data_IF_383005959057
#
_entry.id   IF_383005959057
#
_cell.length_a   1.000
_cell.length_b   1.000
_cell.length_c   1.000
_cell.angle_alpha   90.00
_cell.angle_beta   90.00
_cell.angle_gamma   90.00
#
_symmetry.space_group_name_H-M   'P 1'
#
loop_
_entity.id
_entity.type
_entity.pdbx_description
1 polymer ?
#
# COMPACT_ATOMS: atom_id res chain seq x y z
N UNK A 1 0.05 2.58 7.74
CA UNK A 1 0.23 3.19 6.50
C UNK A 1 -0.45 5.14 6.64
N UNK A 2 1.01 5.42 6.46
CA UNK A 2 0.27 6.79 6.33
C UNK A 2 1.17 7.63 5.00
N UNK A 3 0.56 8.00 4.17
CA UNK A 3 0.70 8.44 2.67
C UNK A 3 0.41 10.00 2.53
N UNK A 4 0.08 10.68 3.42
CA UNK A 4 -0.28 11.52 3.56
C UNK A 4 -0.14 12.27 4.94
N UNK A 5 0.32 13.92 5.15
CA UNK A 5 0.29 14.27 5.86
C UNK A 5 1.44 13.89 7.10
N UNK A 6 1.88 14.24 8.04
CA UNK A 6 2.64 13.91 9.36
C UNK A 6 2.26 13.09 10.55
N UNK A 7 3.65 12.10 10.50
CA UNK A 7 3.45 11.56 11.40
C UNK A 7 3.31 11.87 13.11
N UNK A 8 1.87 11.79 13.45
CA UNK A 8 2.17 11.83 14.89
C UNK A 8 2.39 11.10 16.10
N UNK A 9 3.14 12.50 16.62
CA UNK A 9 4.00 11.92 18.12
C UNK A 9 3.45 10.36 18.52
N UNK A 10 3.65 9.62 19.13
CA UNK A 10 3.15 8.72 19.82
C UNK A 10 2.81 7.38 19.14
N UNK A 11 2.42 7.21 17.93
CA UNK A 11 2.36 6.46 17.23
C UNK A 11 3.32 5.14 17.40
N UNK A 12 2.44 4.25 17.86
CA UNK A 12 3.45 2.81 17.99
C UNK A 12 3.28 2.17 17.51
N UNK A 13 4.20 1.45 16.84
CA UNK A 13 4.08 0.33 15.49
C UNK A 13 4.81 -0.55 14.89
N UNK A 14 5.71 -1.98 14.70
CA UNK A 14 6.40 -2.18 14.88
C UNK A 14 7.11 -1.60 13.11
N UNK A 15 5.96 -1.25 12.49
CA UNK A 15 6.48 -0.94 10.86
C UNK A 15 5.61 -0.22 10.73
N UNK A 16 6.43 0.85 10.02
CA UNK A 16 5.22 1.86 9.47
C UNK A 16 5.15 1.89 7.92
N UNK A 17 4.83 2.44 7.19
CA UNK A 17 4.61 2.99 5.67
C UNK A 17 3.88 3.93 5.50
N UNK A 18 4.99 4.27 4.80
CA UNK A 18 4.96 6.27 4.65
C UNK A 18 5.30 6.68 3.32
N UNK A 19 5.21 7.78 2.78
CA UNK A 19 5.29 8.32 1.84
C UNK A 19 6.90 8.61 1.28
N UNK A 20 7.05 8.14 -0.12
CA UNK A 20 8.72 8.05 -0.37
C UNK A 20 9.34 9.89 -0.51
N UNK A 21 8.16 10.74 -0.90
CA UNK A 21 8.60 11.94 -1.48
C UNK A 21 8.44 12.96 -0.13
N UNK A 22 7.69 12.84 0.87
CA UNK A 22 6.66 13.60 1.78
C UNK A 22 7.37 12.94 3.47
N UNK A 23 8.41 11.86 3.34
CA UNK A 23 8.75 11.76 4.62
C UNK A 23 10.33 11.64 4.54
N UNK A 24 10.87 13.21 5.49
CA UNK A 24 12.39 13.00 5.75
C UNK A 24 13.07 11.47 5.99
N UNK A 25 14.74 11.65 5.70
CA UNK A 25 15.29 10.72 6.33
C UNK A 25 15.56 10.90 7.78
N UNK A 26 15.29 11.89 8.39
CA UNK A 26 15.41 12.08 9.81
C UNK A 26 14.14 11.46 10.91
N UNK A 27 13.19 11.45 10.06
CA UNK A 27 11.86 10.88 10.46
C UNK A 27 11.98 9.65 10.46
N UNK A 28 12.42 8.74 9.30
CA UNK A 28 12.74 7.65 8.46
C UNK A 28 14.10 7.20 10.23
N UNK A 29 14.75 7.64 10.49
CA UNK A 29 15.96 7.18 11.65
C UNK A 29 15.53 7.46 12.67
N UNK A 30 14.44 8.46 12.91
CA UNK A 30 13.65 8.65 14.44
C UNK A 30 12.66 7.12 14.60
N UNK A 31 12.39 6.54 13.79
CA UNK A 31 11.46 5.68 13.77
C UNK A 31 12.43 3.91 14.09
N UNK A 32 13.53 4.37 13.22
CA UNK A 32 14.31 2.87 13.10
C UNK A 32 15.04 3.08 14.43
N UNK A 33 15.41 4.31 15.03
CA UNK A 33 15.98 4.63 16.30
C UNK A 33 15.00 3.89 17.78
N UNK A 34 13.74 3.50 17.04
CA UNK A 34 12.66 2.76 18.27
C UNK A 34 12.93 1.63 17.50
N UNK A 35 13.13 0.86 17.33
CA UNK A 35 13.14 -0.23 16.50
C UNK A 35 12.07 -0.56 15.65
N UNK A 36 11.41 0.15 14.91
CA UNK A 36 10.71 0.33 14.00
C UNK A 36 11.16 -0.10 12.50
N UNK A 37 10.83 -0.99 11.69
CA UNK A 37 10.69 -0.87 9.84
C UNK A 37 10.01 0.20 9.29
N UNK A 38 10.57 0.75 8.47
CA UNK A 38 10.09 1.67 7.58
C UNK A 38 10.11 0.71 5.99
N UNK A 39 8.60 0.93 5.72
CA UNK A 39 8.41 1.03 4.12
C UNK A 39 8.15 1.95 3.36
N UNK A 40 8.65 2.00 2.11
CA UNK A 40 8.26 3.50 1.60
C UNK A 40 7.28 3.22 0.00
N UNK A 41 6.34 4.08 0.74
CA UNK A 41 5.24 3.66 -0.31
C UNK A 41 5.44 4.81 -2.05
N UNK A 42 5.48 4.78 -2.65
CA UNK A 42 4.99 5.06 -3.88
C UNK A 42 4.31 4.49 -5.16
N UNK A 43 3.85 5.67 -6.07
CA UNK A 43 2.91 4.89 -7.14
C UNK A 43 4.06 4.20 -8.29
N UNK A 44 4.03 2.80 -8.41
CA UNK A 44 4.76 2.39 -9.53
C UNK A 44 4.15 2.23 -10.90
N UNK A 45 2.80 1.92 -10.99
CA UNK A 45 2.00 1.48 -11.88
C UNK A 45 1.00 2.92 -12.41
N UNK A 46 1.38 3.87 -12.16
CA UNK A 46 1.28 5.34 -12.29
C UNK A 46 2.24 6.67 -12.26
N UNK A 47 1.18 7.68 -13.23
CA UNK A 47 2.40 8.90 -12.88
C UNK A 47 1.18 9.80 -11.91
N UNK A 48 1.87 10.39 -11.27
CA UNK A 48 1.44 11.15 -10.25
C UNK A 48 1.85 12.56 -10.48
N UNK A 49 1.08 13.49 -10.84
CA UNK A 49 1.60 14.84 -11.52
C UNK A 49 1.77 15.76 -10.63
N UNK A 50 1.72 15.53 -9.10
CA UNK A 50 3.03 16.45 -7.83
C UNK A 50 3.81 16.06 -7.83
N UNK A 51 3.80 14.47 -8.20
CA UNK A 51 5.66 14.17 -7.94
C UNK A 51 6.42 15.44 -8.54
N UNK A 52 7.88 15.34 -7.68
CA UNK A 52 8.66 16.45 -8.39
C UNK A 52 9.79 15.83 -9.45
N UNK A 53 9.54 14.28 -10.31
CA UNK A 53 10.21 13.37 -10.96
C UNK A 53 8.70 13.28 -12.26
N UNK A 54 8.02 14.04 -11.86
CA UNK A 54 6.78 13.47 -13.13
C UNK A 54 6.74 14.08 -14.41
N UNK A 55 7.89 15.20 -14.79
CA UNK A 55 8.24 15.91 -16.07
C UNK A 55 9.18 15.09 -16.75
N UNK A 56 9.47 13.73 -16.10
CA UNK A 56 10.43 12.78 -16.81
C UNK A 56 9.62 12.04 -17.21
N UNK A 57 8.53 11.58 -17.10
CA UNK A 57 7.19 10.58 -18.00
C UNK A 57 7.24 11.18 -19.39
N UNK A 58 7.40 10.94 -20.26
CA UNK A 58 7.32 11.08 -21.65
C UNK A 58 5.33 10.63 -21.90
N UNK A 59 4.59 11.46 -23.38
CA UNK A 59 3.45 11.23 -23.42
C UNK A 59 3.10 9.52 -23.80
N UNK A 60 4.49 8.94 -23.92
CA UNK A 60 4.30 7.31 -24.72
C UNK A 60 4.48 6.17 -23.62
N UNK A 61 4.62 7.19 -22.18
CA UNK A 61 4.49 6.21 -20.75
C UNK A 61 2.82 6.46 -20.57
N UNK A 62 2.24 6.70 -20.50
CA UNK A 62 0.91 7.20 -19.99
C UNK A 62 -0.28 7.03 -20.64
N UNK A 63 -0.96 6.01 -19.54
CA UNK A 63 -2.22 5.75 -20.84
C UNK A 63 -3.30 6.43 -20.10
N UNK A 64 -4.56 5.96 -19.91
CA UNK A 64 -5.78 6.61 -19.14
C UNK A 64 -5.49 7.23 -18.23
N UNK A 65 -6.51 8.03 -17.68
CA UNK A 65 -6.59 8.56 -16.03
C UNK A 65 -7.22 7.76 -14.92
N UNK A 66 -6.75 7.76 -14.07
CA UNK A 66 -7.45 7.46 -13.35
C UNK A 66 -9.03 7.68 -12.97
N UNK A 67 -9.76 6.85 -12.92
CA UNK A 67 -11.17 7.53 -12.46
C UNK A 67 -11.24 8.47 -11.08
N UNK A 68 -10.54 8.13 -10.78
CA UNK A 68 -11.07 8.61 -8.61
C UNK A 68 -9.77 9.22 -8.45
N UNK A 69 -8.59 9.41 -9.18
CA UNK A 69 -7.46 10.04 -8.93
C UNK A 69 -7.16 11.35 -10.24
N UNK A 70 -7.57 12.49 -9.47
CA UNK A 70 -7.10 13.33 -10.87
C UNK A 70 -5.96 13.88 -11.14
N UNK A 71 -5.68 13.76 -12.36
CA UNK A 71 -3.92 13.30 -12.79
C UNK A 71 -3.05 13.14 -12.67
N UNK A 72 -3.74 11.79 -12.26
CA UNK A 72 -3.02 10.42 -12.05
C UNK A 72 -3.41 9.40 -13.25
N UNK A 73 -2.47 9.02 -13.65
CA UNK A 73 -2.61 8.17 -15.23
C UNK A 73 -1.69 6.95 -14.86
N UNK A 74 -2.68 5.69 -15.34
CA UNK A 74 -1.64 4.51 -15.76
C UNK A 74 -0.51 4.39 -16.76
N UNK A 75 0.50 3.50 -16.07
CA UNK A 75 2.01 3.90 -17.15
C UNK A 75 2.41 2.74 -17.84
N UNK A 76 3.00 2.67 -18.77
CA UNK A 76 3.46 1.81 -19.83
C UNK A 76 4.30 0.60 -18.69
N UNK A 77 3.97 -0.14 -18.25
CA UNK A 77 5.04 -1.15 -17.59
C UNK A 77 6.28 -1.76 -18.39
N UNK A 78 5.88 -1.84 -19.54
CA UNK A 78 6.64 -2.44 -20.46
C UNK A 78 7.73 -1.30 -21.12
N UNK A 79 8.23 0.21 -20.46
CA UNK A 79 8.65 1.22 -20.76
C UNK A 79 10.08 1.17 -20.23
N UNK A 80 11.28 1.24 -20.91
CA UNK A 80 12.17 1.19 -20.33
C UNK A 80 12.62 2.85 -19.58
N UNK A 81 11.96 4.24 -20.27
CA UNK A 81 11.98 5.13 -19.51
C UNK A 81 10.91 5.08 -17.82
N UNK A 82 9.81 4.20 -17.88
CA UNK A 82 9.54 4.20 -16.70
C UNK A 82 10.08 3.10 -16.12
N UNK A 83 10.70 2.20 -16.07
CA UNK A 83 11.64 1.65 -15.21
C UNK A 83 12.58 2.01 -14.66
N UNK A 84 13.58 2.80 -15.64
CA UNK A 84 14.28 4.10 -15.30
C UNK A 84 14.02 4.60 -14.38
N UNK A 85 12.90 5.44 -14.29
CA UNK A 85 12.65 6.62 -13.45
C UNK A 85 11.97 5.72 -12.11
N UNK A 86 11.27 4.60 -11.90
CA UNK A 86 11.14 3.26 -10.53
C UNK A 86 12.42 3.00 -10.40
N UNK A 87 13.37 2.87 -10.78
CA UNK A 87 14.87 2.66 -10.25
C UNK A 87 15.36 3.51 -9.77
N UNK A 88 15.16 4.72 -9.72
CA UNK A 88 15.62 6.42 -9.54
C UNK A 88 14.77 6.45 -8.53
N UNK A 89 13.63 5.96 -8.05
CA UNK A 89 12.63 6.58 -6.75
C UNK A 89 13.23 4.90 -5.52
N UNK A 90 13.58 3.85 -6.41
CA UNK A 90 14.10 2.82 -5.26
C UNK A 90 15.28 3.04 -4.66
N UNK A 91 16.05 3.57 -5.51
CA UNK A 91 17.55 4.66 -5.11
C UNK A 91 17.17 5.72 -4.24
N UNK A 92 16.39 6.41 -4.62
CA UNK A 92 15.96 7.32 -3.45
C UNK A 92 15.72 6.73 -1.89
N UNK A 93 15.00 5.91 -2.17
CA UNK A 93 13.93 4.91 -0.89
C UNK A 93 15.50 4.46 -0.27
N UNK A 94 16.17 3.76 -0.70
CA UNK A 94 17.37 3.40 -0.18
C UNK A 94 18.38 4.45 0.60
N UNK A 95 18.37 6.01 -0.31
CA UNK A 95 19.52 6.98 0.07
C UNK A 95 18.82 7.49 1.47
N UNK A 96 17.59 7.55 1.94
CA UNK A 96 16.75 8.02 2.95
C UNK A 96 16.69 7.31 3.87
N UNK A 97 16.70 5.84 4.06
CA UNK A 97 17.08 5.17 4.84
C UNK A 97 15.37 4.11 4.49
N UNK A 98 15.21 4.08 3.53
CA UNK A 98 13.59 2.99 3.72
C UNK A 98 14.28 1.25 3.93
N UNK A 99 13.81 0.16 4.83
CA UNK A 99 13.55 -0.52 4.72
C UNK A 99 13.10 -1.55 3.55
N UNK A 100 12.24 -1.24 2.70
CA UNK A 100 11.57 -2.09 1.95
C UNK A 100 11.01 -0.96 1.09
N UNK A 101 10.40 -1.35 0.27
CA UNK A 101 9.24 -0.65 -1.07
C UNK A 101 7.86 -0.95 -0.90
N UNK A 102 6.89 -0.25 -1.20
CA UNK A 102 5.49 -0.48 -0.51
C UNK A 102 4.90 0.18 -2.98
N UNK A 103 5.28 -0.31 -3.53
CA UNK A 103 4.96 -0.40 -5.29
C UNK A 103 3.75 -0.72 -5.61
N UNK A 104 2.84 1.24 -5.86
CA UNK A 104 1.68 0.77 -5.82
C UNK A 104 1.10 0.97 -7.26
N UNK A 105 -0.23 0.56 -7.66
CA UNK A 105 -0.82 0.36 -8.32
C UNK A 105 -0.60 -0.70 -9.90
N UNK A 106 -0.04 -2.07 -9.27
CA UNK A 106 0.38 -3.00 -10.11
C UNK A 106 -0.84 -3.74 -10.40
N UNK A 107 -1.95 -3.69 -10.65
CA UNK A 107 -2.76 -4.50 -10.79
C UNK A 107 -3.85 -3.05 -11.69
N UNK A 108 -2.93 -2.49 -12.79
CA UNK A 108 -3.70 -1.29 -13.78
C UNK A 108 -4.18 -2.34 -15.08
N UNK A 109 -3.77 -3.91 -15.13
CA UNK A 109 -3.97 -4.55 -16.18
C UNK A 109 -5.56 -4.98 -15.73
N UNK A 110 -6.16 -5.02 -14.65
CA UNK A 110 -7.73 -5.06 -14.15
C UNK A 110 -9.01 -3.97 -14.54
N UNK A 111 -7.66 -3.15 -14.85
CA UNK A 111 -8.73 -1.63 -15.49
C UNK A 111 -8.37 -1.09 -16.45
N UNK A 112 -9.22 -0.11 -16.97
CA UNK A 112 -9.66 0.42 -18.39
C UNK A 112 -8.46 1.39 -18.56
N UNK A 113 -7.01 0.79 -18.25
CA UNK A 113 -5.34 1.63 -18.50
C UNK A 113 -5.04 1.85 -20.07
N UNK A 114 -5.71 1.83 -21.13
CA UNK A 114 -5.73 2.56 -22.48
C UNK A 114 -4.13 2.16 -22.76
N UNK A 115 -3.49 1.24 -22.45
CA UNK A 115 -2.05 0.45 -22.80
C UNK A 115 -2.01 -0.80 -23.24
N UNK A 116 -2.95 -1.82 -22.95
CA UNK A 116 -3.52 -2.63 -23.07
C UNK A 116 -2.65 -3.86 -22.13
N UNK A 117 -2.41 -3.14 -21.26
CA UNK A 117 -1.85 -4.07 -20.00
C UNK A 117 -2.08 -5.22 -19.45
N UNK A 118 -1.16 -6.28 -19.55
CA UNK A 118 -1.52 -7.42 -19.50
C UNK A 118 -0.79 -8.24 -17.78
N UNK A 119 -1.30 -8.92 -17.04
CA UNK A 119 -0.96 -9.80 -16.13
C UNK A 119 0.36 -9.76 -15.85
N UNK A 120 0.66 -10.30 -17.36
CA UNK A 120 2.68 -10.70 -17.60
C UNK A 120 2.96 -9.35 -17.50
N UNK A 121 2.72 -8.45 -18.28
CA UNK A 121 3.55 -6.83 -17.99
C UNK A 121 3.53 -6.54 -16.15
N UNK A 122 2.77 -6.66 -15.55
CA UNK A 122 2.92 -6.29 -13.72
C UNK A 122 3.94 -7.49 -13.02
N UNK A 123 3.53 -8.64 -13.75
CA UNK A 123 4.86 -9.67 -12.78
C UNK A 123 6.07 -9.54 -13.25
N UNK A 124 6.55 -9.04 -14.71
CA UNK A 124 7.64 -8.76 -15.06
C UNK A 124 8.58 -7.22 -14.76
N UNK A 125 7.39 -6.57 -14.47
CA UNK A 125 7.70 -5.03 -13.63
C UNK A 125 7.80 -5.49 -12.05
N UNK A 126 7.55 -6.14 -11.98
CA UNK A 126 7.51 -6.18 -10.12
C UNK A 126 8.64 -7.02 -9.75
N UNK A 127 9.41 -8.05 -11.21
CA UNK A 127 10.54 -8.85 -10.66
C UNK A 127 11.44 -7.90 -10.88
N UNK A 128 11.29 -7.20 -11.62
CA UNK A 128 12.50 -6.09 -11.95
C UNK A 128 12.56 -4.81 -10.92
N UNK A 129 11.56 -4.72 -10.14
CA UNK A 129 11.50 -3.88 -8.82
C UNK A 129 11.88 -4.41 -7.82
N UNK A 130 11.79 -5.84 -7.56
CA UNK A 130 12.61 -6.29 -6.60
C UNK A 130 13.93 -6.43 -7.06
N UNK A 131 14.42 -6.97 -7.78
CA UNK A 131 15.91 -6.70 -8.19
C UNK A 131 16.51 -5.70 -7.98
N UNK A 132 16.02 -4.46 -8.16
CA UNK A 132 16.49 -3.16 -8.27
C UNK A 132 16.82 -2.73 -6.78
N UNK A 133 14.98 -3.06 -5.85
CA UNK A 133 15.35 -2.56 -4.38
C UNK A 133 16.07 -4.17 -3.33
N UNK A 134 16.49 -4.81 -3.75
CA UNK A 134 17.68 -6.03 -3.57
C UNK A 134 19.00 -5.92 -3.17
N UNK A 135 19.12 -4.78 -4.31
CA UNK A 135 20.88 -4.23 -4.64
C UNK A 135 20.95 -3.80 -3.31
N UNK A 136 20.03 -2.09 -2.74
CA UNK A 136 19.88 -1.59 -1.39
C UNK A 136 19.89 -2.79 -0.54
N UNK A 137 19.40 -4.21 -0.33
CA UNK A 137 19.41 -4.22 0.50
C UNK A 137 17.84 -4.29 1.33
N UNK A 138 16.99 -3.72 0.46
CA UNK A 138 15.33 -3.44 0.67
C UNK A 138 14.25 -4.58 0.47
N UNK A 139 13.52 -4.96 1.00
CA UNK A 139 12.83 -5.76 0.91
C UNK A 139 11.25 -4.77 -0.34
N UNK A 140 10.38 -5.70 -0.79
CA UNK A 140 9.55 -5.50 -1.58
C UNK A 140 8.30 -6.06 -1.58
N UNK A 141 6.92 -5.11 -1.14
CA UNK A 141 5.99 -5.81 -0.99
C UNK A 141 5.35 -5.70 -2.45
N UNK A 142 3.99 -6.73 -2.12
CA UNK A 142 3.05 -6.69 -3.56
C UNK A 142 1.66 -5.62 -2.78
N UNK A 143 1.50 -4.83 -3.37
CA UNK A 143 0.28 -4.14 -2.91
C UNK A 143 -0.98 -4.74 -3.95
N UNK A 144 -1.84 -4.79 -3.52
CA UNK A 144 -3.52 -5.87 -4.23
C UNK A 144 -2.64 -6.56 -5.33
N UNK A 145 -3.54 -6.36 -6.55
CA UNK A 145 -3.26 -7.52 -7.50
C UNK A 145 -3.21 -8.68 -7.63
N UNK A 146 -3.94 -9.25 -6.93
CA UNK A 146 -4.11 -10.64 -6.31
C UNK A 146 -3.74 -11.36 -7.37
N UNK A 147 -4.32 -11.22 -8.33
CA UNK A 147 -4.00 -12.25 -9.36
C UNK A 147 -2.88 -12.69 -10.34
N UNK A 148 -1.75 -11.90 -9.45
CA UNK A 148 -0.32 -12.11 -9.95
C UNK A 148 0.52 -12.54 -8.60
N UNK A 149 -0.28 -12.97 -7.52
CA UNK A 149 0.64 -13.62 -6.08
C UNK A 149 1.69 -14.72 -6.60
N UNK A 150 0.93 -16.17 -7.28
CA UNK A 150 1.45 -17.45 -7.61
C UNK A 150 2.34 -16.60 -8.33
N UNK A 151 2.93 -15.87 -8.77
CA UNK A 151 3.18 -15.37 -10.20
C UNK A 151 4.93 -14.81 -9.63
N UNK A 152 4.71 -13.73 -8.50
CA UNK A 152 6.15 -12.85 -7.69
C UNK A 152 6.08 -13.34 -5.96
N UNK A 153 5.56 -14.28 -5.46
CA UNK A 153 5.28 -14.76 -4.18
C UNK A 153 6.56 -14.97 -4.13
N UNK A 154 7.34 -15.25 -5.03
CA UNK A 154 8.89 -15.98 -4.81
C UNK A 154 10.15 -14.44 -4.53
N UNK A 155 9.70 -13.71 -5.33
CA UNK A 155 10.90 -12.13 -5.12
C UNK A 155 10.17 -11.33 -3.75
N UNK A 156 8.74 -10.85 -3.67
CA UNK A 156 7.98 -10.31 -2.66
C UNK A 156 8.18 -11.08 -1.21
N UNK A 157 8.40 -9.82 -0.33
CA UNK A 157 8.63 -10.26 1.35
C UNK A 157 7.18 -9.86 2.40
N UNK A 158 6.32 -9.45 1.40
CA UNK A 158 4.97 -9.08 1.94
C UNK A 158 4.03 -8.55 1.45
N UNK A 159 2.29 -8.83 1.41
CA UNK A 159 1.59 -7.98 1.04
C UNK A 159 0.91 -6.80 1.86
N UNK A 160 0.28 -5.97 0.91
CA UNK A 160 -0.45 -4.78 1.33
C UNK A 160 -1.25 -4.63 0.19
N UNK A 161 -2.57 -5.15 1.36
CA UNK A 161 -4.27 -4.91 1.20
C UNK A 161 -4.77 -4.18 1.38
N UNK A 162 -5.84 -3.76 0.37
CA UNK A 162 -6.74 -2.66 0.72
C UNK A 162 -8.42 -3.52 0.69
N UNK A 163 -8.92 -4.08 1.56
CA UNK A 163 -10.36 -4.21 1.21
C UNK A 163 -11.08 -5.43 0.51
N UNK A 164 -9.69 -6.34 1.08
CA UNK A 164 -10.24 -7.56 0.91
C UNK A 164 -11.80 -8.26 1.57
N UNK A 165 -11.71 -7.49 2.99
CA UNK A 165 -13.33 -7.81 3.46
C UNK A 165 -13.81 -6.89 2.93
N UNK A 166 -14.24 -5.69 2.84
CA UNK A 166 -15.22 -4.92 2.30
C UNK A 166 -15.47 -4.99 0.72
N UNK A 167 -14.56 -5.12 -0.37
CA UNK A 167 -14.63 -4.92 -1.54
C UNK A 167 -14.71 -6.23 -2.38
N UNK A 168 -13.19 -6.68 -2.19
CA UNK A 168 -13.63 -7.97 -3.13
C UNK A 168 -14.37 -9.46 -2.61
N UNK A 169 -14.31 -9.80 -1.30
CA UNK A 169 -15.07 -10.18 -0.13
C UNK A 169 -14.00 -11.66 -0.13
N UNK A 170 -12.91 -11.65 -0.51
CA UNK A 170 -11.74 -12.78 -1.13
C UNK A 170 -10.65 -12.21 -0.38
N UNK A 171 -10.51 -12.42 0.88
CA UNK A 171 -9.27 -12.49 1.87
C UNK A 171 -8.24 -13.89 1.82
N UNK A 172 -8.85 -14.82 1.29
CA UNK A 172 -8.23 -16.48 1.09
C UNK A 172 -7.32 -16.46 0.18
N UNK A 173 -7.34 -15.66 -0.63
CA UNK A 173 -6.52 -15.65 -2.15
C UNK A 173 -5.43 -15.50 -0.98
N UNK A 174 -5.07 -14.26 -0.27
CA UNK A 174 -3.60 -14.19 0.56
C UNK A 174 -2.94 -15.94 1.46
N UNK A 175 -3.63 -16.50 1.58
CA UNK A 175 -3.65 -17.77 2.68
C UNK A 175 -2.18 -18.46 1.59
N UNK A 176 -1.69 -18.69 0.40
CA UNK A 176 -0.71 -19.14 0.12
C UNK A 176 0.53 -18.26 0.35
N UNK A 177 0.02 -17.30 0.28
CA UNK A 177 1.39 -16.20 0.94
C UNK A 177 1.62 -15.87 2.50
N UNK A 178 0.79 -15.75 3.36
CA UNK A 178 0.62 -15.71 4.88
C UNK A 178 1.31 -16.95 5.07
N UNK A 179 1.49 -18.53 4.63
CA UNK A 179 2.18 -19.72 5.00
C UNK A 179 3.47 -18.75 5.72
N UNK A 180 3.93 -17.97 5.19
CA UNK A 180 5.80 -17.50 5.59
C UNK A 180 6.07 -16.36 5.55
N UNK A 181 4.53 -15.37 5.10
CA UNK A 181 5.20 -13.94 4.82
C UNK A 181 3.99 -12.90 5.16
N UNK A 182 4.18 -11.46 6.04
CA UNK A 182 2.95 -10.66 6.65
C UNK A 182 2.09 -10.38 5.65
N UNK A 183 1.32 -10.07 5.55
CA UNK A 183 -0.13 -9.79 4.81
C UNK A 183 -0.26 -8.25 5.53
N UNK A 184 -0.25 -7.44 5.84
CA UNK A 184 -0.35 -5.65 5.81
C UNK A 184 -1.55 -5.17 5.09
N UNK A 185 -3.01 -5.31 6.05
CA UNK A 185 -4.68 -5.34 5.50
C UNK A 185 -5.40 -4.07 6.20
N UNK A 186 -5.80 -3.28 5.21
CA UNK A 186 -5.96 -1.83 5.54
C UNK A 186 -7.53 -2.05 5.11
N UNK A 187 -8.70 -1.78 5.99
CA UNK A 187 -9.92 -1.46 6.02
C UNK A 187 -10.84 -0.07 5.75
N UNK A 188 -11.46 0.88 4.79
CA UNK A 188 -11.53 1.95 4.78
C UNK A 188 -13.14 2.50 5.52
N UNK A 189 -13.05 3.10 6.62
CA UNK A 189 -14.51 3.88 7.25
C UNK A 189 -14.33 5.25 6.47
N UNK A 190 -15.67 5.54 6.57
CA UNK A 190 -16.03 6.93 5.71
C UNK A 190 -15.65 8.08 6.69
N UNK A 191 -16.17 7.58 7.95
CA UNK A 191 -15.63 8.78 8.94
C UNK A 191 -15.26 8.00 9.98
N UNK A 192 -14.62 9.19 10.92
CA UNK A 192 -13.93 9.03 12.49
C UNK A 192 -14.18 9.76 13.32
N UNK A 193 -14.33 9.64 14.53
CA UNK A 193 -14.58 10.82 15.62
C UNK A 193 -14.17 10.11 17.30
N UNK A 194 -12.83 10.03 17.67
CA UNK A 194 -12.20 9.40 18.63
C UNK A 194 -12.51 7.72 17.89
N UNK A 195 -12.43 6.86 18.58
CA UNK A 195 -12.53 5.20 18.55
C UNK A 195 -14.39 4.85 17.62
N UNK A 196 -15.00 6.12 17.36
CA UNK A 196 -16.23 6.12 17.09
C UNK A 196 -16.30 5.61 15.35
N UNK A 197 -16.34 4.96 15.00
CA UNK A 197 -16.00 5.14 13.23
C UNK A 197 -17.22 4.88 12.49
N UNK A 198 -17.19 5.33 11.37
CA UNK A 198 -18.49 4.96 10.47
C UNK A 198 -17.89 3.99 8.93
N UNK A 199 -18.94 2.89 8.54
CA UNK A 199 -18.70 2.65 7.58
C UNK A 199 -20.06 3.20 5.99
N UNK A 200 -19.74 3.28 5.04
CA UNK A 200 -21.14 4.01 3.84
C UNK A 200 -20.92 2.43 3.44
N UNK A 201 -20.21 1.66 3.43
CA UNK A 201 -20.82 -0.25 2.55
C UNK A 201 -22.45 -0.53 3.11
N UNK A 202 -22.72 -1.40 2.21
CA UNK A 202 -23.93 -1.70 2.44
C UNK A 202 -24.28 -2.67 2.75
N UNK A 203 -25.30 -2.45 3.91
CA UNK A 203 -25.23 -3.19 5.27
C UNK A 203 -24.78 -2.95 6.49
N UNK A 204 -23.63 -1.73 6.39
CA UNK A 204 -23.24 -1.45 7.41
C UNK A 204 -22.95 -0.02 8.02
N UNK A 205 -24.17 0.81 7.27
CA UNK A 205 -24.08 2.29 7.77
C UNK A 205 -24.93 2.61 8.87
N UNK A 206 -25.53 1.47 9.56
CA UNK A 206 -26.73 1.43 10.50
C UNK A 206 -26.18 0.69 11.74
N UNK A 207 -24.31 -0.02 11.41
CA UNK A 207 -23.93 -1.01 12.37
C UNK A 207 -23.08 0.09 13.75
N UNK A 208 -23.34 -0.39 14.65
CA UNK A 208 -22.38 0.26 16.00
C UNK A 208 -20.81 -0.07 14.77
N UNK A 209 -20.13 1.02 16.28
CA UNK A 209 -18.64 0.90 15.60
C UNK A 209 -17.88 -0.82 16.34
N UNK A 210 -18.11 -0.71 17.16
CA UNK A 210 -17.67 -2.15 17.85
C UNK A 210 -17.81 -3.41 16.59
N UNK A 211 -19.64 -3.27 16.14
CA UNK A 211 -19.43 -4.00 14.55
C UNK A 211 -19.05 -3.74 13.76
N UNK A 212 -18.71 -3.12 13.25
CA UNK A 212 -17.89 -2.45 12.04
C UNK A 212 -16.55 -2.81 11.89
N UNK A 213 -16.29 -2.80 13.78
CA UNK A 213 -14.71 -2.86 14.08
C UNK A 213 -14.43 -4.46 13.47
N UNK A 214 -15.47 -4.85 14.28
CA UNK A 214 -15.56 -6.50 14.25
C UNK A 214 -15.49 -6.92 12.96
N UNK A 215 -16.35 -6.54 12.09
CA UNK A 215 -16.59 -7.34 10.78
C UNK A 215 -15.14 -6.76 10.12
N UNK A 216 -14.54 -5.60 9.77
CA UNK A 216 -13.13 -5.15 9.36
C UNK A 216 -11.87 -5.62 9.98
N UNK A 217 -12.14 -6.01 10.88
CA UNK A 217 -11.04 -7.11 11.79
C UNK A 217 -11.32 -8.65 11.37
N UNK A 218 -12.03 -9.17 10.21
CA UNK A 218 -12.11 -10.28 9.89
C UNK A 218 -12.86 -10.98 11.54
N UNK A 219 -13.19 -11.05 12.22
CA UNK A 219 -13.85 -11.77 13.15
C UNK A 219 -14.20 -13.03 13.00
N UNK A 220 -15.22 -13.09 12.10
CA UNK A 220 -15.88 -14.22 11.59
C UNK A 220 -14.71 -15.05 10.85
N UNK A 221 -13.63 -14.69 10.83
CA UNK A 221 -12.64 -16.15 10.13
C UNK A 221 -11.62 -15.54 11.62
N UNK A 222 -11.22 -16.27 12.55
CA UNK A 222 -10.37 -15.93 13.60
C UNK A 222 -9.02 -16.91 12.71
N UNK A 223 -8.94 -17.66 12.01
CA UNK A 223 -7.82 -17.94 11.19
C UNK A 223 -7.11 -17.26 10.56
N UNK A 224 -7.84 -16.79 9.38
CA UNK A 224 -7.07 -15.34 8.49
C UNK A 224 -7.13 -14.09 9.43
N UNK A 225 -8.23 -13.84 10.57
CA UNK A 225 -7.58 -12.61 11.34
C UNK A 225 -6.37 -13.04 12.18
N UNK A 226 -5.99 -13.79 12.47
CA UNK A 226 -4.70 -14.28 13.12
C UNK A 226 -3.03 -13.82 12.23
N UNK A 227 -3.48 -14.40 11.11
CA UNK A 227 -2.43 -14.22 10.09
C UNK A 227 -2.70 -12.50 9.60
N UNK A 228 -3.04 -11.79 9.50
CA UNK A 228 -3.51 -10.17 9.37
C UNK A 228 -2.75 -9.28 9.98
N UNK A 229 -2.07 -8.51 9.92
CA UNK A 229 -1.72 -6.73 10.18
C UNK A 229 -2.81 -6.39 9.79
N UNK A 230 -3.44 -6.34 10.67
CA UNK A 230 -5.00 -4.88 10.00
C UNK A 230 -5.40 -3.78 10.86
N UNK A 231 -5.36 -2.70 10.08
CA UNK A 231 -5.69 -1.34 10.35
C UNK A 231 -6.41 -1.20 10.07
N UNK A 232 -7.25 -0.39 10.53
CA UNK A 232 -8.82 0.82 9.90
C UNK A 232 -8.11 2.14 9.78
N UNK A 233 -8.66 2.58 8.56
CA UNK A 233 -8.30 3.93 8.22
C UNK A 233 -9.33 4.58 7.31
N UNK A 234 -9.28 5.76 7.26
CA UNK A 234 -9.68 6.60 6.13
C UNK A 234 -8.90 6.52 5.28
N UNK A 235 -9.88 6.84 3.79
CA UNK A 235 -8.82 7.27 2.54
C UNK A 235 -8.17 8.01 2.53
N UNK A 236 -8.64 9.25 3.63
CA UNK A 236 -6.92 10.41 3.77
C UNK A 236 -5.79 9.63 3.78
N UNK A 237 -5.48 8.56 4.55
CA UNK A 237 -4.37 8.06 4.96
C UNK A 237 -3.68 8.86 5.47
N UNK A 238 -4.11 9.65 6.37
CA UNK A 238 -3.48 10.79 7.37
C UNK A 238 -2.70 9.84 8.60
N UNK A 239 -2.51 10.52 9.74
CA UNK A 239 -2.00 10.08 10.96
C UNK A 239 -2.98 8.95 11.76
N UNK A 240 -4.25 9.36 11.79
CA UNK A 240 -5.02 8.40 12.28
C UNK A 240 -5.10 6.93 12.24
N UNK A 241 -5.23 6.36 12.93
CA UNK A 241 -5.47 4.86 12.48
C UNK A 241 -6.18 3.63 13.76
N UNK A 242 -7.15 2.84 13.44
CA UNK A 242 -7.80 2.29 14.40
C UNK A 242 -6.92 1.08 14.65
N UNK A 243 -6.89 -0.10 15.72
CA UNK A 243 -6.23 -0.99 15.86
C UNK A 243 -7.24 -2.29 16.14
N UNK A 244 -7.14 -3.44 15.78
CA UNK A 244 -8.31 -4.58 15.71
C UNK A 244 -8.20 -4.97 17.47
N UNK A 245 -7.52 -4.64 18.40
CA UNK A 245 -7.47 -4.17 19.86
C UNK A 245 -8.03 -3.01 20.57
N UNK A 246 -8.73 -2.22 19.78
CA UNK A 246 -9.43 -1.19 20.04
C UNK A 246 -8.26 0.14 20.69
N UNK A 247 -7.08 0.02 20.24
CA UNK A 247 -6.03 0.93 20.52
C UNK A 247 -6.41 1.88 19.00
N UNK A 248 -5.80 3.25 19.66
CA UNK A 248 -5.91 4.32 18.25
C UNK A 248 -4.48 5.23 18.78
N UNK A 249 -4.25 5.71 16.97
CA UNK A 249 -3.32 6.71 17.06
C UNK A 249 -3.57 7.94 16.10
N UNK A 250 -2.54 9.30 15.93
CA UNK A 250 -3.54 10.21 15.37
C UNK A 250 -4.46 11.28 15.69
N UNK A 251 -4.33 11.69 16.95
CA UNK A 251 -4.71 12.22 17.94
C UNK A 251 -4.27 13.91 18.05
N UNK A 252 -4.07 15.13 16.90
CA UNK A 252 -4.44 15.94 17.60
C UNK A 252 -5.61 17.30 17.62
#
# INVERSE_FOLDING_TARGET
MMISGSLAVGTSADIFDVDLFETSSSTIQNLQARGAKVICYFSAGTSEYWRPDYNQFTSTDKGSELPDWKGEKYLNLRSANVLRIMKARIANAASIGCDAIDPDNMDGFTNTNGLGLAAADSTLFMRALAAEAAKYGMSTGLKNAQSIIASVADVVQFAVNEECKMVTKDCGVYDEFIAEKPVFHVEYVSSHSGNTIRSNYDGYQGMTSDEVKAAYCLKDDPTQAARFSTIIKTLALDDWVLYCDGKSAGWE
#
